data_IF_108660550031
#
_entry.id   IF_108660550031
#
_cell.length_a   1.000
_cell.length_b   1.000
_cell.length_c   1.000
_cell.angle_alpha   90.00
_cell.angle_beta   90.00
_cell.angle_gamma   90.00
#
_symmetry.space_group_name_H-M   'P 1'
#
loop_
_entity.id
_entity.type
_entity.pdbx_description
1 polymer ?
#
# COMPACT_ATOMS: atom_id res chain seq x y z
N UNK A 1 31.02 10.72 33.35
CA UNK A 1 30.66 9.76 32.33
C UNK A 1 31.15 10.12 31.26
N UNK A 2 31.99 9.32 29.87
CA UNK A 2 32.19 9.38 29.20
C UNK A 2 31.41 10.04 28.09
N UNK A 3 30.72 11.18 27.56
CA UNK A 3 29.36 10.95 26.59
C UNK A 3 30.48 9.67 25.41
N UNK A 4 29.51 8.76 24.84
CA UNK A 4 30.11 8.46 24.18
C UNK A 4 29.17 8.50 22.93
N UNK A 5 30.00 8.78 21.48
CA UNK A 5 29.17 8.82 20.41
C UNK A 5 28.04 8.30 20.14
N UNK A 6 27.12 7.74 20.60
CA UNK A 6 26.49 6.55 19.63
C UNK A 6 26.15 5.86 18.83
N UNK A 7 26.36 7.32 17.80
CA UNK A 7 26.31 6.93 16.03
C UNK A 7 27.19 7.88 15.69
N UNK A 8 27.66 6.52 14.26
CA UNK A 8 28.78 7.35 13.68
C UNK A 8 28.59 8.79 12.87
N UNK A 9 29.29 9.43 11.93
CA UNK A 9 28.66 10.27 11.48
C UNK A 9 27.93 9.49 9.83
N UNK A 10 26.55 10.16 9.87
CA UNK A 10 25.40 10.07 8.53
C UNK A 10 25.41 10.59 7.50
N UNK A 11 26.08 10.55 6.45
CA UNK A 11 25.62 10.99 4.94
C UNK A 11 24.43 10.84 4.67
N UNK A 12 23.88 11.82 3.79
CA UNK A 12 22.41 11.18 3.10
C UNK A 12 23.53 11.14 1.28
N UNK A 13 22.87 9.62 1.04
CA UNK A 13 23.29 9.36 -0.12
C UNK A 13 22.15 9.05 -1.16
N UNK A 14 22.13 9.55 -2.53
CA UNK A 14 21.13 9.42 -3.41
C UNK A 14 20.67 7.38 -3.12
N UNK A 15 19.59 6.87 -2.74
CA UNK A 15 19.44 5.91 -2.77
C UNK A 15 18.60 5.05 -4.33
N UNK A 16 18.67 6.17 -4.86
CA UNK A 16 18.64 5.29 -6.65
C UNK A 16 19.93 3.97 -7.05
N UNK A 17 18.96 3.14 -7.77
CA UNK A 17 20.12 2.00 -8.03
C UNK A 17 20.96 1.29 -6.74
N UNK A 18 20.62 1.64 -5.47
CA UNK A 18 21.16 1.10 -4.36
C UNK A 18 20.01 -0.05 -4.22
N UNK A 19 20.98 -1.50 -3.69
CA UNK A 19 20.71 -2.19 -3.25
C UNK A 19 20.66 -2.71 -2.09
N UNK A 20 19.38 -3.35 -1.39
CA UNK A 20 19.95 -3.30 0.13
C UNK A 20 21.09 -4.60 0.71
N UNK A 21 21.88 -5.64 -0.55
CA UNK A 21 22.92 -5.89 -0.07
C UNK A 21 24.53 -4.72 -0.16
N UNK A 22 24.11 -3.65 -0.98
CA UNK A 22 24.86 -3.02 -0.87
C UNK A 22 25.66 -2.06 0.38
N UNK A 23 24.04 -1.95 1.15
CA UNK A 23 24.19 -1.12 2.23
C UNK A 23 25.39 -1.62 3.53
N UNK A 24 25.57 -0.81 4.42
CA UNK A 24 26.38 -0.99 5.10
C UNK A 24 25.98 -0.81 6.82
N UNK A 25 24.97 -1.73 7.38
CA UNK A 25 24.01 -1.51 8.37
C UNK A 25 24.32 -1.94 9.36
N UNK A 26 24.17 -1.47 10.82
CA UNK A 26 23.74 -1.43 12.48
C UNK A 26 22.84 -1.97 12.76
N UNK A 27 22.67 -3.46 13.74
CA UNK A 27 21.47 -3.66 14.11
C UNK A 27 20.89 -2.69 15.26
N UNK A 28 19.54 -2.37 14.67
CA UNK A 28 18.76 -1.41 16.26
C UNK A 28 19.43 -0.19 16.03
N UNK A 29 19.98 0.51 14.43
CA UNK A 29 20.32 1.90 14.37
C UNK A 29 18.60 2.14 13.19
N UNK A 30 18.18 3.50 13.72
CA UNK A 30 16.96 3.82 12.94
C UNK A 30 18.10 4.77 11.38
N UNK A 31 17.38 4.50 10.42
CA UNK A 31 17.64 4.90 9.29
C UNK A 31 16.61 5.49 8.79
N UNK A 32 16.56 6.68 7.67
CA UNK A 32 15.64 7.41 7.08
C UNK A 32 15.58 7.63 5.66
N UNK A 33 15.01 6.59 5.52
CA UNK A 33 14.54 6.67 3.57
C UNK A 33 13.35 7.61 3.11
N UNK A 34 14.28 8.57 2.29
CA UNK A 34 12.97 9.26 1.82
C UNK A 34 12.58 8.71 0.31
N UNK A 35 11.55 8.83 0.18
CA UNK A 35 10.43 8.70 -1.19
C UNK A 35 9.67 9.91 -2.35
N UNK A 36 10.01 9.78 -2.94
CA UNK A 36 9.08 10.94 -4.16
C UNK A 36 9.31 12.32 -3.14
N UNK A 37 10.14 12.87 -2.52
CA UNK A 37 10.68 13.77 -2.49
C UNK A 37 10.71 14.43 -1.05
N UNK A 38 9.03 13.91 -0.12
CA UNK A 38 8.38 14.40 0.92
C UNK A 38 7.92 13.14 1.88
N UNK A 39 7.93 12.20 1.80
CA UNK A 39 7.72 11.00 2.47
C UNK A 39 9.19 10.45 2.92
N UNK A 40 8.84 10.39 3.70
CA UNK A 40 9.84 10.04 5.08
C UNK A 40 9.52 8.34 6.11
N UNK A 41 10.31 7.82 5.72
CA UNK A 41 10.12 6.80 6.36
C UNK A 41 11.07 6.39 6.89
N UNK A 42 11.19 5.52 8.58
CA UNK A 42 11.97 4.88 9.42
C UNK A 42 12.10 3.31 9.13
N UNK A 43 13.20 3.71 8.48
CA UNK A 43 13.68 1.87 8.62
C UNK A 43 14.87 1.31 9.78
N UNK A 44 14.38 -0.20 10.39
CA UNK A 44 15.13 -0.37 11.45
C UNK A 44 15.62 -1.79 11.15
N UNK A 45 16.62 -2.33 10.92
CA UNK A 45 17.31 -3.81 10.90
C UNK A 45 17.44 -4.44 11.94
N UNK A 46 16.08 -4.85 12.62
CA UNK A 46 15.87 -5.54 13.78
C UNK A 46 17.03 -6.59 14.39
N UNK A 47 17.16 -7.80 13.21
CA UNK A 47 17.71 -9.10 13.43
C UNK A 47 18.24 -9.39 11.94
N UNK A 48 19.62 -10.35 12.91
CA UNK A 48 19.86 -10.80 11.43
C UNK A 48 20.47 -12.55 11.66
N UNK A 49 19.68 -13.25 10.74
CA UNK A 49 20.31 -14.78 10.67
C UNK A 49 21.05 -15.23 9.71
N UNK A 50 21.38 -16.53 9.87
CA UNK A 50 22.44 -17.49 9.34
C UNK A 50 21.32 -18.03 8.06
N UNK A 51 21.58 -18.17 6.80
CA UNK A 51 20.40 -18.63 5.92
C UNK A 51 20.71 -20.46 6.42
N UNK A 52 19.39 -20.43 6.38
CA UNK A 52 18.94 -21.78 6.96
C UNK A 52 18.36 -23.09 5.67
N UNK A 53 18.21 -24.11 6.08
CA UNK A 53 18.12 -24.90 4.96
C UNK A 53 16.73 -24.76 4.33
N UNK A 54 15.92 -24.19 4.61
CA UNK A 54 14.67 -24.02 4.03
C UNK A 54 14.29 -22.91 3.85
N UNK A 55 15.17 -21.96 3.62
CA UNK A 55 15.33 -20.47 3.29
C UNK A 55 15.78 -20.08 1.69
N UNK A 56 15.07 -19.83 0.12
CA UNK A 56 15.74 -19.74 -0.98
C UNK A 56 16.87 -19.31 -1.04
N UNK A 57 17.71 -19.69 -1.66
CA UNK A 57 19.18 -20.52 -2.14
C UNK A 57 19.78 -19.10 -3.03
N UNK A 58 18.83 -18.72 -3.72
CA UNK A 58 19.04 -17.90 -5.35
C UNK A 58 19.00 -16.06 -4.83
N UNK A 59 20.13 -16.09 -5.23
CA UNK A 59 20.09 -14.01 -4.58
C UNK A 59 19.22 -13.54 -4.94
N UNK A 60 18.74 -14.17 -6.58
CA UNK A 60 17.29 -13.67 -7.76
C UNK A 60 16.32 -13.64 -6.82
N UNK A 61 16.31 -14.37 -5.69
CA UNK A 61 15.12 -14.98 -5.00
C UNK A 61 14.66 -13.90 -4.01
N UNK A 62 15.30 -13.29 -3.38
CA UNK A 62 15.25 -11.86 -2.54
C UNK A 62 14.99 -10.64 -3.51
N UNK A 63 14.52 -9.71 -2.83
CA UNK A 63 13.25 -9.55 -1.45
C UNK A 63 12.61 -10.70 -1.13
N UNK A 64 12.70 -11.38 -0.14
CA UNK A 64 11.82 -13.11 0.05
C UNK A 64 10.94 -12.04 1.34
N UNK A 65 9.53 -12.21 0.99
CA UNK A 65 8.52 -11.90 1.79
C UNK A 65 8.45 -12.53 2.81
N UNK A 66 8.66 -12.58 3.98
CA UNK A 66 8.04 -13.39 5.52
C UNK A 66 6.71 -13.34 5.53
N UNK A 67 6.85 -12.09 5.88
CA UNK A 67 4.92 -11.44 6.51
C UNK A 67 4.82 -10.11 5.54
N UNK A 68 3.48 -10.48 5.01
CA UNK A 68 2.90 -9.19 4.36
C UNK A 68 1.68 -8.91 5.72
N UNK A 69 1.44 -7.84 6.35
CA UNK A 69 0.29 -7.57 7.27
C UNK A 69 -0.68 -7.22 6.11
N UNK A 70 -1.60 -8.28 6.35
CA UNK A 70 -2.90 -8.00 5.18
C UNK A 70 -3.51 -6.93 5.62
N UNK A 71 -3.94 -6.01 4.36
CA UNK A 71 -4.82 -4.99 4.48
C UNK A 71 -5.78 -5.09 5.64
N UNK A 72 -5.81 -5.05 6.78
CA UNK A 72 -6.63 -5.33 7.81
C UNK A 72 -7.89 -4.48 7.64
N UNK A 73 -7.81 -3.56 7.56
CA UNK A 73 -8.43 -2.01 7.32
C UNK A 73 -9.96 -2.44 6.44
N UNK A 74 -10.99 -1.84 7.49
CA UNK A 74 -11.91 -2.15 7.67
C UNK A 74 -13.13 -1.36 6.98
N UNK A 75 -14.45 -1.71 6.40
CA UNK A 75 -14.76 -0.94 5.95
C UNK A 75 -15.48 0.55 6.81
N UNK A 76 -15.13 1.77 6.19
CA UNK A 76 -15.67 2.98 7.27
C UNK A 76 -16.93 2.84 8.03
N UNK A 77 -18.00 2.21 6.42
CA UNK A 77 -19.71 2.64 6.84
C UNK A 77 -20.01 1.21 7.58
N UNK A 78 -20.03 0.10 7.19
CA UNK A 78 -20.20 -1.43 8.03
C UNK A 78 -19.28 -1.78 9.25
N UNK A 79 -18.08 -1.28 9.54
CA UNK A 79 -16.96 -1.66 10.37
C UNK A 79 -16.85 -3.44 9.81
N UNK A 80 -17.47 -3.80 8.96
CA UNK A 80 -17.51 -5.19 8.94
C UNK A 80 -16.74 -6.23 7.35
N UNK A 81 -17.01 -5.39 6.69
CA UNK A 81 -16.28 -5.64 5.35
C UNK A 81 -14.41 -5.15 5.28
N UNK A 82 -13.99 -6.13 4.26
CA UNK A 82 -12.58 -5.53 4.33
C UNK A 82 -13.01 -4.69 2.93
N UNK A 83 -11.88 -3.45 3.47
CA UNK A 83 -11.89 -2.09 1.87
C UNK A 83 -11.59 -2.53 0.94
N UNK A 84 -12.50 -2.44 -0.49
CA UNK A 84 -11.91 -2.54 -1.38
C UNK A 84 -12.36 -1.33 -2.38
N UNK A 85 -12.78 -0.56 -1.78
CA UNK A 85 -12.18 1.16 -2.68
C UNK A 85 -12.13 2.49 -1.65
N UNK A 86 -11.56 3.34 -2.02
CA UNK A 86 -11.43 4.19 -1.55
C UNK A 86 -11.91 5.62 -2.29
N UNK A 87 -13.12 6.29 -1.88
CA UNK A 87 -13.56 7.21 -2.13
C UNK A 87 -13.57 8.66 -1.96
N UNK A 88 -12.80 9.68 -2.67
CA UNK A 88 -12.78 10.87 -2.37
C UNK A 88 -14.06 12.25 -3.11
N UNK A 89 -13.98 13.34 -2.49
CA UNK A 89 -14.79 14.25 -2.80
C UNK A 89 -16.42 13.87 -2.95
N UNK A 90 -16.60 12.79 -2.58
CA UNK A 90 -18.33 12.74 -2.26
C UNK A 90 -18.73 13.65 -1.67
N UNK A 91 -19.98 14.21 -2.04
CA UNK A 91 -20.71 15.24 -1.87
C UNK A 91 -21.68 15.05 -0.35
N UNK A 92 -22.26 13.97 0.04
CA UNK A 92 -22.55 13.80 0.99
C UNK A 92 -21.98 12.80 1.93
N UNK A 93 -20.14 12.95 1.70
CA UNK A 93 -19.41 12.18 3.14
C UNK A 93 -18.94 13.42 3.46
N UNK A 94 -18.53 13.64 5.21
CA UNK A 94 -17.88 14.00 5.64
C UNK A 94 -16.06 14.82 5.87
N UNK A 95 -15.83 13.28 5.36
CA UNK A 95 -14.08 12.85 5.18
C UNK A 95 -14.45 13.25 3.65
N UNK A 96 -12.84 13.56 3.46
CA UNK A 96 -11.80 14.12 2.15
C UNK A 96 -11.96 12.80 1.68
N UNK A 97 -11.33 11.33 2.56
CA UNK A 97 -11.24 9.99 1.83
C UNK A 97 -12.04 9.40 2.55
N UNK A 98 -12.98 8.41 2.15
CA UNK A 98 -13.94 7.48 3.13
C UNK A 98 -13.67 5.88 2.18
N UNK A 99 -13.26 4.77 3.35
CA UNK A 99 -13.00 3.43 2.84
C UNK A 99 -14.13 2.76 2.96
N UNK A 100 -14.14 1.96 1.92
CA UNK A 100 -15.31 1.05 1.25
C UNK A 100 -15.52 -0.46 1.22
N UNK A 101 -16.22 -1.38 2.07
CA UNK A 101 -16.21 -2.62 1.26
C UNK A 101 -17.26 -2.68 -0.08
N UNK A 102 -17.08 -3.64 -0.93
CA UNK A 102 -17.91 -4.00 -2.26
C UNK A 102 -19.04 -3.47 -2.39
N UNK A 103 -19.94 -4.14 -0.86
CA UNK A 103 -21.34 -3.82 -0.25
C UNK A 103 -21.64 -2.43 -0.22
N UNK A 104 -20.91 -2.19 0.71
CA UNK A 104 -21.69 -0.62 1.45
C UNK A 104 -21.48 0.17 0.11
N UNK A 105 -19.85 0.03 -1.04
CA UNK A 105 -19.88 0.79 -1.85
C UNK A 105 -21.45 0.75 -2.48
N UNK A 106 -21.90 -0.50 -3.22
CA UNK A 106 -22.67 -0.25 -3.94
C UNK A 106 -23.98 0.63 -3.24
N UNK A 107 -24.22 -0.18 -2.12
CA UNK A 107 -25.69 -0.05 -1.49
C UNK A 107 -25.39 1.56 -1.23
N UNK A 108 -24.62 2.32 -0.88
CA UNK A 108 -24.38 3.91 -0.84
C UNK A 108 -24.37 4.91 -1.95
N UNK A 109 -23.56 3.95 -2.80
CA UNK A 109 -23.50 4.94 -4.04
C UNK A 109 -23.88 4.85 -5.29
N UNK A 110 -24.80 4.18 -5.26
CA UNK A 110 -26.35 3.40 -6.33
C UNK A 110 -27.26 2.85 -5.93
N UNK A 111 -28.51 3.05 -6.83
CA UNK A 111 -29.81 2.63 -6.70
C UNK A 111 -30.25 2.04 -8.15
N UNK A 112 -30.60 0.96 -8.14
CA UNK A 112 -31.11 0.06 -9.46
C UNK A 112 -29.68 0.54 -10.46
N UNK A 113 -28.24 0.24 -10.03
CA UNK A 113 -27.14 0.49 -11.05
C UNK A 113 -27.02 1.93 -11.48
N UNK A 114 -27.63 2.73 -10.79
CA UNK A 114 -27.70 4.05 -11.42
C UNK A 114 -26.84 4.84 -10.33
N UNK A 115 -25.15 5.83 -11.11
CA UNK A 115 -24.97 6.37 -9.69
C UNK A 115 -25.97 7.53 -9.41
N UNK A 116 -25.47 7.87 -8.00
CA UNK A 116 -26.39 8.47 -7.48
C UNK A 116 -25.85 10.17 -6.88
N UNK A 117 -24.59 9.88 -6.76
CA UNK A 117 -23.65 11.00 -6.20
C UNK A 117 -22.29 11.30 -7.28
N UNK A 118 -21.89 12.47 -6.94
CA UNK A 118 -20.77 13.03 -7.23
C UNK A 118 -19.75 12.74 -6.55
N UNK A 119 -18.46 11.52 -6.47
CA UNK A 119 -17.73 10.64 -5.89
C UNK A 119 -16.90 10.75 -7.24
N UNK A 120 -15.50 10.73 -6.83
CA UNK A 120 -14.48 9.95 -7.38
C UNK A 120 -14.04 8.36 -6.51
N UNK A 121 -13.74 7.53 -7.47
CA UNK A 121 -13.73 6.06 -6.53
C UNK A 121 -12.26 5.35 -6.65
N UNK A 122 -11.64 5.11 -6.48
CA UNK A 122 -9.86 4.69 -6.50
C UNK A 122 -10.18 2.67 -6.08
N UNK A 123 -9.66 1.99 -6.50
CA UNK A 123 -8.92 0.46 -5.92
C UNK A 123 -8.34 0.80 -4.65
N UNK A 124 -8.83 0.62 -3.62
CA UNK A 124 -7.59 0.37 -2.57
C UNK A 124 -6.66 -0.66 -2.43
N UNK A 125 -5.20 -0.56 -2.75
CA UNK A 125 -4.19 -0.95 -3.19
C UNK A 125 -4.27 -2.70 -3.30
N UNK A 126 -4.31 -3.17 -4.58
CA UNK A 126 -4.07 -4.20 -5.17
C UNK A 126 -4.40 -5.31 -4.08
N UNK A 127 -5.48 -5.60 -4.34
CA UNK A 127 -6.57 -6.78 -3.86
C UNK A 127 -6.49 -7.68 -4.91
N UNK A 128 -4.99 -8.72 -4.36
CA UNK A 128 -3.80 -9.59 -5.09
C UNK A 128 -4.99 -9.87 -6.21
N UNK A 129 -4.38 -9.65 -7.68
CA UNK A 129 -4.91 -10.13 -9.10
C UNK A 129 -5.64 -11.46 -8.65
N UNK A 130 -7.01 -11.03 -7.99
CA UNK A 130 -8.12 -12.63 -7.89
C UNK A 130 -8.77 -12.38 -9.77
N UNK A 131 -8.40 -13.01 -10.06
CA UNK A 131 -8.90 -13.26 -11.81
C UNK A 131 -10.19 -13.16 -11.59
N UNK A 132 -10.83 -11.77 -11.98
CA UNK A 132 -12.41 -11.12 -12.22
C UNK A 132 -12.11 -9.99 -12.74
N UNK A 133 -11.93 -10.73 -13.95
CA UNK A 133 -12.88 -9.66 -15.19
C UNK A 133 -13.00 -8.33 -15.34
N UNK A 134 -11.91 -7.61 -15.38
CA UNK A 134 -12.36 -5.92 -15.66
C UNK A 134 -13.50 -5.10 -14.46
N UNK A 135 -13.57 -3.92 -15.26
CA UNK A 135 -14.10 -2.94 -14.40
C UNK A 135 -15.77 -2.96 -14.56
N UNK A 136 -16.72 -3.57 -13.73
CA UNK A 136 -17.87 -3.91 -14.24
C UNK A 136 -18.84 -2.19 -15.02
N UNK A 137 -18.37 -1.76 -15.27
CA UNK A 137 -18.99 -0.18 -15.48
C UNK A 137 -18.13 0.09 -16.69
N UNK A 138 -17.60 -0.71 -17.16
CA UNK A 138 -17.21 -0.04 -19.01
C UNK A 138 -18.24 0.37 -19.57
N UNK A 139 -18.26 1.49 -19.69
CA UNK A 139 -20.02 2.41 -20.50
C UNK A 139 -20.14 1.09 -21.52
N UNK A 140 -21.27 1.32 -22.35
CA UNK A 140 -21.89 0.77 -23.43
C UNK A 140 -21.49 1.63 -24.53
N UNK A 141 -20.47 0.96 -25.09
CA UNK A 141 -19.52 2.27 -26.42
C UNK A 141 -21.54 2.57 -27.59
N UNK A 142 -21.51 3.80 -27.33
CA UNK A 142 -22.39 4.26 -28.20
C UNK A 142 -22.24 3.64 -29.55
N UNK A 143 -23.67 2.95 -30.14
CA UNK A 143 -23.93 2.44 -31.10
C UNK A 143 -24.18 3.49 -32.36
N UNK A 144 -23.07 3.33 -33.49
CA UNK A 144 -22.85 4.25 -34.53
C UNK A 144 -24.27 3.61 -35.13
N UNK A 145 -24.79 4.90 -35.32
CA UNK A 145 -26.26 4.86 -36.00
C UNK A 145 -25.88 5.01 -37.61
N UNK A 146 -25.86 4.00 -38.49
CA UNK A 146 -25.83 3.89 -39.93
C UNK A 146 -27.07 3.22 -40.34
#
# INVERSE_FOLDING_TARGET
MQDKEIFDPVDAVPMEGVRIIDLSLRLGQPYVFQHSGNCEHVLIFHDLRLLHESDPRGIDQYPYVLYEKGNERKCEICKKGHVEFVVDRHELLPNTYTYFCRSCFQEYNFVHGVKTHSFNAWPYTELKKVEQNGWPFDEPDDMDDS
#
